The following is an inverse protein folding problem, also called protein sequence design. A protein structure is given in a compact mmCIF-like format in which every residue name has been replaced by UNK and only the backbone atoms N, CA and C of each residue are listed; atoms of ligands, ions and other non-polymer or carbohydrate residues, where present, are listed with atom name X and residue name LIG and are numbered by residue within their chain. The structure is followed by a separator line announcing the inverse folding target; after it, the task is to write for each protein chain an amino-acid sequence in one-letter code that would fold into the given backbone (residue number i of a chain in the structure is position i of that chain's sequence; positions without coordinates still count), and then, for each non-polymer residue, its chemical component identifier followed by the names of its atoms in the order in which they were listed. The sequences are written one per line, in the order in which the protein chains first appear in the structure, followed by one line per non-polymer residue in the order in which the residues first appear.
data_IF_444580587031
#
_entry.id   IF_444580587031
#
_cell.length_a   1.000
_cell.length_b   1.000
_cell.length_c   1.000
_cell.angle_alpha   90.00
_cell.angle_beta   90.00
_cell.angle_gamma   90.00
#
_symmetry.space_group_name_H-M   'P 1'
#
loop_
_entity.id
_entity.type
_entity.pdbx_description
1 polymer ?
#
# COMPACT_ATOMS: atom_id res chain seq x y z
N UNK A 1 -12.89 -6.11 9.27
CA UNK A 1 -12.28 -6.50 7.80
C UNK A 1 -10.49 -7.04 8.15
N UNK A 2 -9.95 -7.99 7.77
CA UNK A 2 -8.53 -8.34 7.69
C UNK A 2 -7.55 -7.98 7.19
N UNK A 3 -6.49 -7.46 7.80
CA UNK A 3 -5.49 -7.30 7.16
C UNK A 3 -4.45 -8.35 7.60
N UNK A 4 -3.52 -8.60 6.50
CA UNK A 4 -2.46 -9.75 7.20
C UNK A 4 -1.79 -8.88 7.98
N UNK A 5 -1.93 -8.86 8.90
CA UNK A 5 -0.96 -7.74 10.06
C UNK A 5 0.51 -8.36 10.18
N UNK A 6 0.38 -9.76 9.77
CA UNK A 6 1.69 -10.71 9.89
C UNK A 6 2.59 -10.32 8.74
N UNK A 7 2.29 -9.96 7.50
CA UNK A 7 3.13 -9.45 6.54
C UNK A 7 3.78 -7.74 6.81
N UNK A 8 3.28 -6.92 8.18
CA UNK A 8 3.62 -5.89 7.80
C UNK A 8 5.39 -6.01 7.98
N UNK A 9 5.62 -4.64 7.13
CA UNK A 9 7.02 -4.74 7.16
C UNK A 9 7.20 -3.41 7.66
N UNK A 10 8.45 -2.59 8.39
CA UNK A 10 8.98 -1.61 8.40
C UNK A 10 8.94 -0.45 7.58
N UNK A 11 8.17 0.84 7.24
CA UNK A 11 8.10 1.88 6.15
C UNK A 11 6.63 1.37 5.62
N UNK A 12 5.75 0.56 5.70
CA UNK A 12 4.40 0.26 5.54
C UNK A 12 3.70 1.46 5.85
N UNK A 13 2.76 1.99 5.19
CA UNK A 13 1.72 2.68 5.46
C UNK A 13 0.18 1.78 6.04
N UNK A 14 0.35 2.37 7.21
CA UNK A 14 -1.02 1.75 7.36
C UNK A 14 -2.27 2.64 8.02
N UNK A 15 -3.26 2.37 8.37
CA UNK A 15 -4.23 2.99 9.86
C UNK A 15 -4.45 2.18 10.16
N UNK A 16 -4.14 3.47 11.48
CA UNK A 16 -4.28 2.66 12.90
C UNK A 16 -5.55 3.39 14.06
N UNK A 17 -6.40 2.79 14.72
CA UNK A 17 -6.99 3.09 15.73
C UNK A 17 -5.84 3.64 16.96
N UNK A 18 -6.06 5.33 17.54
CA UNK A 18 -6.04 5.60 18.60
C UNK A 18 -6.96 6.51 18.94
N UNK A 19 -7.48 6.89 20.53
CA UNK A 19 -8.17 7.27 21.13
C UNK A 19 -9.46 7.26 20.10
N UNK A 20 -9.75 6.10 19.54
CA UNK A 20 -11.48 6.30 18.78
C UNK A 20 -11.13 6.57 17.40
N UNK A 21 -10.21 7.00 16.66
CA UNK A 21 -10.24 7.52 15.79
C UNK A 21 -9.09 6.82 15.04
N UNK A 22 -9.65 6.66 13.56
CA UNK A 22 -8.48 5.70 12.81
C UNK A 22 -7.38 7.60 12.02
N UNK A 23 -6.38 6.83 12.11
CA UNK A 23 -5.37 7.75 11.60
C UNK A 23 -4.25 6.51 10.56
N UNK A 24 -3.54 7.80 9.81
CA UNK A 24 -2.60 6.99 8.90
C UNK A 24 -0.88 7.23 9.97
N UNK A 25 -0.52 5.85 9.74
CA UNK A 25 0.38 5.88 10.35
C UNK A 25 1.69 4.71 9.13
N UNK A 26 2.91 5.37 10.08
CA UNK A 26 4.11 4.56 9.43
C UNK A 26 4.66 3.29 10.37
N UNK A 27 4.69 2.67 10.02
CA UNK A 27 5.52 1.62 10.66
C UNK A 27 6.66 1.54 10.88
N UNK A 28 7.04 1.90 12.12
CA UNK A 28 8.73 1.69 12.30
C UNK A 28 9.28 0.46 12.47
N UNK A 29 8.35 -0.67 13.48
CA UNK A 29 9.11 -1.82 13.82
C UNK A 29 7.74 -2.49 13.56
N UNK A 30 8.12 -3.70 13.53
CA UNK A 30 6.92 -5.00 13.81
C UNK A 30 7.29 -5.76 15.17
N UNK A 31 6.54 -5.86 16.02
CA UNK A 31 6.59 -6.85 17.10
C UNK A 31 5.70 -7.97 17.78
N UNK A 32 5.70 -8.86 18.26
CA UNK A 32 4.98 -9.79 17.85
C UNK A 32 3.33 -9.66 18.04
N UNK A 33 2.75 -8.25 18.98
CA UNK A 33 2.03 -8.26 19.73
C UNK A 33 1.57 -6.66 18.88
N UNK A 34 2.32 -5.88 18.36
CA UNK A 34 2.32 -4.31 18.23
C UNK A 34 3.39 -4.32 17.17
N UNK A 35 2.81 -2.84 16.77
CA UNK A 35 3.92 -2.24 15.99
C UNK A 35 4.61 -1.43 16.83
N UNK A 36 5.17 -0.88 16.28
CA UNK A 36 6.24 0.78 16.59
C UNK A 36 5.75 1.85 15.51
N UNK A 37 5.12 2.65 15.56
CA UNK A 37 4.36 3.54 14.37
C UNK A 37 4.47 4.94 14.58
N UNK A 38 4.69 6.00 13.65
CA UNK A 38 4.97 7.36 13.66
C UNK A 38 4.55 7.92 12.47
N UNK A 39 3.86 9.46 12.70
CA UNK A 39 3.25 10.05 11.89
C UNK A 39 4.46 10.25 10.21
N UNK A 40 3.34 9.44 9.37
CA UNK A 40 4.32 9.55 8.29
C UNK A 40 4.20 10.74 7.50
N UNK A 41 3.73 11.97 7.90
CA UNK A 41 4.11 13.31 7.44
C UNK A 41 5.25 14.13 8.72
N UNK A 42 5.72 13.60 9.48
CA UNK A 42 6.74 14.32 9.74
C UNK A 42 7.88 12.89 9.86
N UNK A 43 9.63 13.93 9.58
CA UNK A 43 10.32 13.63 9.71
C UNK A 43 11.04 12.95 11.14
N UNK A 44 10.90 14.30 11.72
CA UNK A 44 10.94 13.98 13.31
C UNK A 44 9.70 13.98 13.95
N UNK A 45 9.59 12.88 15.02
CA UNK A 45 8.06 13.09 15.98
C UNK A 45 8.42 11.30 16.61
N UNK A 46 7.51 11.58 17.76
CA UNK A 46 7.79 10.71 18.81
C UNK A 46 7.06 9.66 18.19
N UNK A 47 7.52 8.17 18.39
CA UNK A 47 7.06 7.22 17.88
C UNK A 47 6.11 6.48 18.90
N UNK A 48 5.14 5.74 18.60
CA UNK A 48 4.06 5.19 19.25
C UNK A 48 3.87 3.76 19.40
N UNK A 49 3.43 2.86 20.38
CA UNK A 49 2.84 1.11 20.33
C UNK A 49 1.41 1.15 19.48
N UNK A 50 1.22 0.35 19.09
CA UNK A 50 -0.07 0.43 18.50
C UNK A 50 -0.37 -1.73 18.62
N UNK A 51 -1.66 -1.62 19.39
CA UNK A 51 -1.77 -3.26 19.13
C UNK A 51 -2.06 -3.58 17.54
N UNK A 52 -1.35 -4.91 17.65
CA UNK A 52 -1.99 -5.28 16.12
C UNK A 52 -3.21 -5.19 15.73
N UNK A 53 -4.36 -5.73 16.75
CA UNK A 53 -5.79 -5.70 16.66
C UNK A 53 -6.38 -4.05 16.35
N UNK A 54 -5.71 -2.97 16.48
CA UNK A 54 -5.74 -1.83 16.02
C UNK A 54 -5.28 -1.33 14.86
N UNK A 55 -4.91 -2.57 14.07
CA UNK A 55 -4.08 -1.90 12.57
C UNK A 55 -4.69 -2.46 11.30
N UNK A 56 -4.87 -1.45 10.49
CA UNK A 56 -5.64 -1.72 9.61
C UNK A 56 -4.85 -1.48 8.32
N UNK A 57 -5.66 -2.23 7.37
CA UNK A 57 -5.01 -1.55 5.71
C UNK A 57 -5.24 -0.80 4.92
N UNK A 58 -4.57 0.16 4.56
CA UNK A 58 -4.88 1.93 3.99
C UNK A 58 -5.55 1.27 2.58
N UNK A 59 -7.17 1.19 2.49
CA UNK A 59 -7.64 0.87 0.86
C UNK A 59 -6.91 1.85 -0.05
N UNK A 60 -6.79 1.25 -1.28
CA UNK A 60 -6.07 1.56 -2.13
C UNK A 60 -7.54 1.72 -3.75
N UNK A 61 -7.39 2.59 -4.54
CA UNK A 61 -7.99 2.22 -5.35
C UNK A 61 -7.65 2.92 -6.99
N UNK A 62 -7.98 3.02 -8.16
CA UNK A 62 -7.20 3.52 -9.07
C UNK A 62 -6.86 4.49 -9.59
N UNK A 63 -8.17 5.28 -8.66
CA UNK A 63 -7.75 6.77 -8.98
C UNK A 63 -6.94 7.39 -7.74
N UNK A 64 -6.90 6.37 -6.68
CA UNK A 64 -5.89 6.94 -5.61
C UNK A 64 -4.30 6.66 -6.23
N UNK A 65 -4.30 5.61 -6.87
CA UNK A 65 -3.46 5.15 -7.62
C UNK A 65 -2.50 6.47 -9.02
N UNK A 66 -3.73 6.71 -9.33
CA UNK A 66 -3.35 7.77 -10.71
C UNK A 66 -3.15 9.18 -10.32
N UNK A 67 -3.31 10.06 -9.12
CA UNK A 67 -3.10 10.69 -8.48
C UNK A 67 -1.93 10.62 -7.52
N UNK A 68 -1.19 9.57 -7.86
CA UNK A 68 0.42 9.34 -7.52
C UNK A 68 1.12 9.32 -8.49
N UNK A 69 0.63 9.40 -10.16
CA UNK A 69 1.29 9.07 -10.64
C UNK A 69 1.47 7.65 -11.67
N UNK A 70 0.83 6.88 -11.09
CA UNK A 70 0.24 5.67 -11.77
C UNK A 70 -0.50 6.12 -13.36
N UNK A 71 -0.28 5.08 -14.27
CA UNK A 71 -1.10 5.57 -15.57
C UNK A 71 -1.66 4.79 -15.59
N UNK A 72 -3.68 4.85 -16.13
CA UNK A 72 -4.41 3.97 -15.92
C UNK A 72 -4.49 3.30 -17.44
N UNK A 73 -4.10 2.42 -17.84
CA UNK A 73 -4.53 1.82 -19.22
C UNK A 73 -5.23 0.34 -18.97
N UNK A 74 -6.17 0.58 -20.30
CA UNK A 74 -7.59 -0.31 -20.01
C UNK A 74 -6.99 -1.44 -20.83
N UNK A 75 -7.58 -2.56 -19.90
CA UNK A 75 -6.90 -4.32 -20.83
C UNK A 75 -8.69 -4.29 -21.58
N UNK A 76 -7.46 -5.23 -22.40
CA UNK A 76 -9.01 -5.86 -23.42
C UNK A 76 -9.77 -7.10 -22.60
N UNK A 77 -9.44 -7.54 -21.50
CA UNK A 77 -10.59 -8.02 -20.79
C UNK A 77 -11.57 -7.48 -19.68
N UNK A 78 -11.54 -6.28 -20.02
CA UNK A 78 -12.71 -5.32 -18.99
C UNK A 78 -11.66 -5.37 -17.47
N UNK A 79 -10.87 -5.44 -17.08
CA UNK A 79 -9.87 -5.32 -15.97
C UNK A 79 -9.40 -3.79 -15.59
N UNK A 80 -9.00 -3.32 -15.14
CA UNK A 80 -7.45 -2.02 -15.29
C UNK A 80 -6.03 -2.39 -15.28
N UNK A 81 -5.72 -2.01 -16.38
CA UNK A 81 -4.01 -2.26 -16.40
C UNK A 81 -3.28 -0.86 -15.53
N UNK A 82 -2.72 -0.82 -14.81
CA UNK A 82 -2.09 0.25 -13.61
C UNK A 82 -0.55 -0.06 -14.21
N UNK A 83 -0.05 0.92 -14.34
CA UNK A 83 1.61 0.98 -14.60
C UNK A 83 2.40 2.31 -13.91
N UNK A 84 3.78 2.08 -13.49
CA UNK A 84 4.24 3.49 -13.05
C UNK A 84 5.94 3.08 -13.69
N UNK A 85 6.82 4.11 -14.03
CA UNK A 85 7.94 4.44 -14.17
C UNK A 85 8.90 3.01 -14.10
N UNK A 86 8.90 2.58 -12.85
CA UNK A 86 9.42 1.49 -11.95
C UNK A 86 9.09 0.23 -12.89
N UNK A 87 7.88 0.04 -13.39
CA UNK A 87 7.34 -1.07 -13.92
C UNK A 87 7.66 -1.16 -15.14
N UNK A 88 7.92 0.07 -15.73
CA UNK A 88 7.66 -0.10 -17.49
C UNK A 88 9.30 -0.57 -17.43
N UNK A 89 8.97 -1.46 -18.66
CA UNK A 89 10.26 -2.59 -18.81
C UNK A 89 10.91 -3.38 -18.00
N UNK A 90 9.94 -3.80 -16.77
CA UNK A 90 10.54 -4.94 -15.72
C UNK A 90 9.62 -6.20 -16.27
N UNK A 91 8.61 -6.24 -16.99
CA UNK A 91 7.70 -7.55 -17.61
C UNK A 91 6.24 -7.66 -16.41
N UNK A 92 6.51 -6.51 -15.12
CA UNK A 92 5.46 -6.63 -14.68
C UNK A 92 4.05 -6.02 -14.86
N UNK A 93 3.07 -6.07 -14.56
CA UNK A 93 1.86 -5.19 -14.74
C UNK A 93 1.07 -5.18 -13.44
N UNK A 94 0.55 -4.20 -13.08
CA UNK A 94 -0.49 -4.14 -12.11
C UNK A 94 -2.08 -4.24 -12.74
N UNK A 95 -2.97 -5.18 -12.60
CA UNK A 95 -4.40 -5.27 -12.81
C UNK A 95 -4.94 -5.13 -11.62
N UNK A 96 -6.28 -4.14 -11.70
CA UNK A 96 -7.13 -4.30 -10.95
C UNK A 96 -8.80 -4.54 -11.43
N UNK A 97 -9.54 -4.99 -10.53
CA UNK A 97 -10.99 -5.54 -10.98
C UNK A 97 -11.75 -5.11 -9.81
N UNK A 98 -12.70 -4.44 -10.14
CA UNK A 98 -13.92 -3.86 -8.19
C UNK A 98 -13.10 -3.64 -7.51
N UNK A 99 -11.52 -2.79 -7.44
CA UNK A 99 -11.62 -2.57 -6.07
C UNK A 99 -10.13 -3.34 -5.56
N UNK A 100 -10.18 -4.83 -6.62
CA UNK A 100 -9.37 -5.74 -6.32
C UNK A 100 -7.89 -5.88 -7.34
N UNK A 101 -6.59 -5.89 -6.71
CA UNK A 101 -5.59 -5.81 -7.50
C UNK A 101 -4.33 -6.89 -7.37
N UNK A 102 -3.88 -6.76 -8.55
CA UNK A 102 -2.95 -8.34 -8.78
C UNK A 102 -2.14 -8.38 -9.19
N UNK A 103 -0.85 -8.57 -9.53
CA UNK A 103 0.47 -8.27 -9.93
C UNK A 103 0.32 -9.38 -10.87
N UNK A 104 0.59 -9.25 -12.27
CA UNK A 104 1.54 -10.13 -13.34
C UNK A 104 2.41 -10.32 -13.96
N UNK A 105 2.80 -11.42 -14.30
CA UNK A 105 3.99 -11.23 -15.35
C UNK A 105 3.68 -11.92 -16.66
N UNK A 106 3.51 -11.34 -17.70
CA UNK A 106 2.82 -11.49 -18.63
C UNK A 106 1.37 -11.66 -18.82
N UNK A 107 0.53 -12.89 -19.17
CA UNK A 107 -0.84 -13.58 -18.57
C UNK A 107 -0.67 -14.24 -17.09
N UNK A 108 0.46 -14.04 -16.30
CA UNK A 108 0.25 -15.10 -15.24
C UNK A 108 0.65 -14.44 -13.98
N UNK A 109 -0.56 -14.75 -13.24
CA UNK A 109 -0.19 -14.18 -12.02
C UNK A 109 0.52 -14.50 -11.35
N UNK A 110 1.56 -13.35 -10.49
CA UNK A 110 2.59 -13.24 -9.40
C UNK A 110 2.52 -12.79 -8.29
N UNK A 111 1.01 -12.28 -7.83
CA UNK A 111 0.80 -12.36 -6.45
C UNK A 111 -0.66 -12.92 -6.42
N UNK A 112 -0.67 -12.69 -4.86
CA UNK A 112 -2.14 -12.84 -4.33
C UNK A 112 -3.11 -11.71 -4.87
N UNK A 113 -4.60 -11.68 -4.92
CA UNK A 113 -5.09 -10.19 -4.74
C UNK A 113 -5.35 -9.72 -3.30
N UNK A 114 -4.84 -8.62 -3.65
CA UNK A 114 -4.93 -7.70 -2.40
C UNK A 114 -5.86 -6.09 -2.81
N UNK A 115 -5.93 -5.43 -1.69
CA UNK A 115 -6.86 -4.14 -1.72
C UNK A 115 -6.06 -3.28 -1.21
N UNK A 116 -4.92 -3.16 0.11
CA UNK A 116 -4.47 -2.25 0.48
C UNK A 116 -2.86 -1.75 0.24
N UNK A 117 -2.69 -1.07 0.87
CA UNK A 117 -1.39 0.03 0.30
C UNK A 117 -0.23 -0.84 0.72
N UNK A 118 -0.31 -1.31 1.94
CA UNK A 118 1.25 -1.78 2.71
C UNK A 118 1.46 -3.45 2.12
N UNK A 119 0.32 -4.27 1.56
CA UNK A 119 0.34 -5.24 0.36
C UNK A 119 0.75 -4.72 -0.99
N UNK A 120 0.30 -3.65 -1.27
CA UNK A 120 1.24 -3.39 -2.52
C UNK A 120 2.48 -2.88 -2.68
N UNK A 121 2.83 -2.36 -1.41
CA UNK A 121 4.49 -2.11 -0.97
C UNK A 121 5.16 -3.13 -0.82
N UNK A 122 4.68 -4.30 -0.38
CA UNK A 122 5.72 -5.60 0.02
C UNK A 122 5.33 -6.46 -1.32
N UNK A 123 4.50 -6.63 -1.99
CA UNK A 123 5.02 -7.06 -3.49
C UNK A 123 5.81 -6.54 -4.04
N UNK A 124 5.25 -4.88 -4.55
CA UNK A 124 6.36 -4.01 -5.46
C UNK A 124 7.82 -4.28 -5.09
N UNK A 125 7.91 -4.81 -3.99
CA UNK A 125 9.43 -4.14 -3.52
C UNK A 125 10.20 -5.73 -3.63
N UNK A 126 9.26 -6.82 -3.30
CA UNK A 126 9.57 -8.13 -3.77
C UNK A 126 9.78 -7.94 -5.22
N UNK A 127 9.27 -7.93 -5.91
CA UNK A 127 8.95 -8.27 -7.51
C UNK A 127 10.00 -7.63 -8.08
N UNK A 128 10.41 -6.07 -7.88
CA UNK A 128 11.05 -4.97 -8.56
C UNK A 128 12.53 -4.61 -7.77
N UNK A 129 12.21 -4.95 -6.46
CA UNK A 129 14.12 -4.62 -6.26
C UNK A 129 14.26 -3.63 -5.27
N UNK A 130 13.35 -2.92 -5.31
CA UNK A 130 12.95 -1.16 -4.78
C UNK A 130 11.87 -1.04 -3.50
N UNK A 131 11.81 -0.03 -3.07
CA UNK A 131 10.07 0.21 -2.53
C UNK A 131 9.62 1.13 -3.73
N UNK A 132 8.25 1.06 -3.73
CA UNK A 132 7.12 2.17 -4.38
C UNK A 132 7.57 3.48 -3.88
N UNK A 133 7.43 3.97 -4.57
CA UNK A 133 7.33 5.62 -4.35
C UNK A 133 6.24 5.95 -3.83
N UNK A 134 6.38 6.30 -2.73
CA UNK A 134 4.97 7.39 -1.84
C UNK A 134 5.49 8.93 -2.37
N UNK A 135 4.73 9.93 -3.27
CA UNK A 135 4.57 11.15 -2.79
C UNK A 135 4.75 11.89 -1.47
N UNK A 136 4.92 13.34 -1.14
CA UNK A 136 4.53 13.99 -0.34
C UNK A 136 3.06 14.27 -0.30
N UNK A 137 2.52 14.45 -1.53
CA UNK A 137 1.10 14.54 -1.88
C UNK A 137 0.30 13.69 -1.50
N UNK A 138 0.57 12.33 -1.30
CA UNK A 138 -0.14 11.25 -0.26
C UNK A 138 -0.74 12.07 0.76
N UNK A 139 -0.20 12.88 1.43
CA UNK A 139 -0.80 13.73 2.59
C UNK A 139 -2.04 13.82 2.70
N UNK A 140 -2.93 14.64 1.52
CA UNK A 140 -3.74 15.52 1.73
C UNK A 140 -4.85 14.03 1.40
N UNK A 141 -4.55 13.31 1.25
CA UNK A 141 -5.74 12.14 0.54
C UNK A 141 -5.64 11.39 1.86
N UNK A 142 -4.38 10.68 2.30
CA UNK A 142 -4.39 9.77 3.32
C UNK A 142 -5.34 10.83 4.88
N UNK A 143 -4.49 11.72 4.99
CA UNK A 143 -5.55 12.51 6.07
C UNK A 143 -7.22 12.82 5.88
N UNK A 144 -7.60 12.80 5.04
CA UNK A 144 -8.99 13.12 4.48
C UNK A 144 -9.70 11.79 4.85
N UNK A 145 -9.39 10.60 4.54
CA UNK A 145 -9.45 9.33 4.83
C UNK A 145 -9.74 8.87 6.31
#
# INVERSE_FOLDING_TARGET
MINDVRRLRPDNIVKVKENGRWMTARVVAVMPTFIIAKNPYRQIGNTYDIAKKEVHGARISDEWLCSFGWQKIKSEFGDTELTIKDLKGSGYTLHSYNGVFRFYHGLTPVSREFTSLHELQNIFEDLIGKPVWIPDMLKPILASS
#
